data_IF_001908632943
#
_entry.id   IF_001908632943
#
_cell.length_a   1.000
_cell.length_b   1.000
_cell.length_c   1.000
_cell.angle_alpha   90.00
_cell.angle_beta   90.00
_cell.angle_gamma   90.00
#
_symmetry.space_group_name_H-M   'P 1'
#
loop_
_entity.id
_entity.type
_entity.pdbx_description
1 polymer ?
#
# COMPACT_ATOMS: atom_id res chain seq x y z
N UNK A 1 -6.00 -12.55 -23.35
CA UNK A 1 -4.59 -12.84 -22.96
C UNK A 1 -4.69 -12.32 -21.36
N UNK A 2 -4.09 -12.93 -20.48
CA UNK A 2 -4.09 -12.38 -18.75
C UNK A 2 -3.20 -10.75 -18.88
N UNK A 3 -4.33 -9.71 -18.53
CA UNK A 3 -3.08 -8.51 -18.37
C UNK A 3 -1.50 -8.12 -17.16
N UNK A 4 -2.34 -9.71 -16.57
CA UNK A 4 -1.25 -9.70 -15.80
C UNK A 4 0.16 -10.00 -16.40
N UNK A 5 -0.26 -10.99 -17.27
CA UNK A 5 0.72 -12.16 -18.19
C UNK A 5 1.12 -10.71 -18.86
N UNK A 6 0.49 -9.94 -19.68
CA UNK A 6 0.99 -9.49 -20.29
C UNK A 6 2.19 -8.06 -19.73
N UNK A 7 2.23 -7.73 -17.85
CA UNK A 7 3.05 -7.29 -17.53
C UNK A 7 4.41 -8.22 -17.40
N UNK A 8 4.30 -9.65 -17.10
CA UNK A 8 5.23 -10.14 -17.28
C UNK A 8 6.19 -10.71 -18.51
N UNK A 9 5.61 -10.20 -19.19
CA UNK A 9 6.52 -10.24 -20.48
C UNK A 9 6.68 -9.24 -20.98
N UNK A 10 8.26 -9.16 -20.92
CA UNK A 10 9.35 -7.28 -21.56
C UNK A 10 9.93 -6.88 -20.38
N UNK A 11 9.74 -6.90 -19.39
CA UNK A 11 10.50 -6.05 -18.19
C UNK A 11 11.72 -6.53 -18.19
N UNK A 12 12.70 -5.42 -18.17
CA UNK A 12 14.29 -5.53 -17.74
C UNK A 12 15.03 -4.94 -16.40
N UNK A 13 14.90 -6.08 -15.35
CA UNK A 13 15.35 -5.57 -14.09
C UNK A 13 14.49 -5.04 -13.03
N UNK A 14 15.33 -4.73 -11.85
CA UNK A 14 14.36 -4.74 -10.60
C UNK A 14 13.01 -3.50 -10.76
N UNK A 15 13.17 -2.40 -11.25
CA UNK A 15 12.45 -1.18 -10.98
C UNK A 15 11.27 -1.98 -11.87
N UNK A 16 11.50 -2.32 -13.16
CA UNK A 16 10.56 -2.22 -13.94
C UNK A 16 9.34 -3.99 -13.62
N UNK A 17 9.53 -4.79 -12.95
CA UNK A 17 9.61 -5.61 -12.25
C UNK A 17 8.60 -5.12 -10.88
N UNK A 18 8.64 -4.36 -10.43
CA UNK A 18 8.19 -3.51 -8.84
C UNK A 18 6.95 -2.70 -9.59
N UNK A 19 7.40 -1.86 -10.65
CA UNK A 19 5.93 -0.97 -10.82
C UNK A 19 5.10 -1.62 -11.31
N UNK A 20 5.37 -2.83 -12.46
CA UNK A 20 4.24 -3.62 -12.91
C UNK A 20 3.62 -4.91 -11.61
N UNK A 21 4.46 -5.08 -10.62
CA UNK A 21 3.98 -5.56 -9.74
C UNK A 21 2.91 -4.83 -8.67
N UNK A 22 3.27 -3.80 -8.34
CA UNK A 22 2.49 -2.28 -7.81
C UNK A 22 1.16 -2.35 -8.82
N UNK A 23 1.13 -2.35 -10.17
CA UNK A 23 0.01 -2.08 -11.21
C UNK A 23 -0.92 -3.29 -11.24
N UNK A 24 -0.55 -4.51 -10.78
CA UNK A 24 -1.43 -5.61 -10.75
C UNK A 24 -2.84 -5.12 -9.41
N UNK A 25 -2.41 -4.67 -8.35
CA UNK A 25 -3.16 -4.29 -7.89
C UNK A 25 -4.49 -3.44 -7.93
N UNK A 26 -3.99 -3.01 -9.04
CA UNK A 26 -5.19 -1.78 -9.84
C UNK A 26 -5.76 -2.65 -10.80
N UNK A 27 -5.69 -4.04 -11.11
CA UNK A 27 -6.60 -4.67 -11.85
C UNK A 27 -7.56 -5.37 -11.52
N UNK A 28 -7.41 -5.95 -10.04
CA UNK A 28 -8.40 -6.44 -9.06
C UNK A 28 -9.83 -5.89 -8.93
N UNK A 29 -10.36 -6.19 -9.37
CA UNK A 29 -12.16 -5.82 -8.69
C UNK A 29 -12.27 -7.27 -7.86
N UNK A 30 -12.83 -6.59 -7.13
CA UNK A 30 -13.43 -7.82 -6.35
C UNK A 30 -15.08 -8.04 -6.17
N UNK A 31 -15.96 -9.03 -6.46
CA UNK A 31 -17.02 -9.53 -6.74
C UNK A 31 -18.20 -9.18 -5.76
N UNK A 32 -19.56 -8.74 -6.04
CA UNK A 32 -20.48 -8.43 -4.78
C UNK A 32 -20.87 -9.53 -3.60
N UNK A 33 -20.34 -10.59 -4.25
CA UNK A 33 -20.93 -11.87 -3.06
C UNK A 33 -20.43 -11.63 -1.85
N UNK A 34 -19.07 -10.81 -1.68
CA UNK A 34 -18.16 -10.59 -0.45
C UNK A 34 -18.84 -9.66 0.70
N UNK A 35 -19.93 -9.28 0.50
CA UNK A 35 -20.69 -8.52 1.59
C UNK A 35 -20.10 -8.16 2.88
N UNK A 36 -19.92 -8.11 3.85
CA UNK A 36 -19.13 -7.13 4.72
C UNK A 36 -17.61 -7.82 4.64
N UNK A 37 -17.49 -9.14 4.42
CA UNK A 37 -15.74 -9.39 4.03
C UNK A 37 -15.32 -8.68 3.36
N UNK A 38 -15.90 -7.87 2.01
CA UNK A 38 -14.95 -7.93 0.77
C UNK A 38 -14.64 -6.51 1.06
N UNK A 39 -15.28 -5.25 2.30
CA UNK A 39 -13.98 -4.33 2.73
C UNK A 39 -12.97 -4.61 3.43
N UNK A 40 -12.72 -5.63 4.39
CA UNK A 40 -11.75 -6.25 4.96
C UNK A 40 -10.52 -6.81 3.93
N UNK A 41 -11.44 -7.43 2.99
CA UNK A 41 -10.16 -7.91 1.69
C UNK A 41 -9.55 -6.95 1.00
N UNK A 42 -10.60 -6.15 0.89
CA UNK A 42 -9.91 -4.87 0.23
C UNK A 42 -8.80 -4.08 0.62
N UNK A 43 -8.96 -3.70 1.73
CA UNK A 43 -8.52 -3.19 2.87
C UNK A 43 -6.81 -4.02 3.08
N UNK A 44 -6.94 -5.37 3.29
CA UNK A 44 -5.91 -6.21 2.98
C UNK A 44 -4.90 -6.33 1.89
N UNK A 45 -5.93 -5.99 1.02
CA UNK A 45 -5.26 -6.12 -0.51
C UNK A 45 -4.64 -4.25 -0.18
N UNK A 46 -4.79 -3.36 -0.08
CA UNK A 46 -4.37 -1.96 -0.21
C UNK A 46 -3.21 -1.79 0.84
N UNK A 47 -3.39 -2.58 2.16
CA UNK A 47 -2.12 -2.78 2.89
C UNK A 47 -0.81 -3.38 2.55
N UNK A 48 -1.22 -4.53 1.67
CA UNK A 48 -0.21 -5.52 1.26
C UNK A 48 0.42 -3.92 -0.02
N UNK A 49 -0.11 -3.46 -0.49
CA UNK A 49 0.45 -2.62 -1.78
C UNK A 49 1.04 -1.54 -1.13
N UNK A 50 0.35 -1.04 0.13
CA UNK A 50 1.26 0.15 0.95
C UNK A 50 2.51 -0.24 1.15
N UNK A 51 2.63 -1.51 1.74
CA UNK A 51 3.93 -2.60 1.79
C UNK A 51 4.98 -2.59 0.52
N UNK A 52 4.34 -2.91 -0.28
CA UNK A 52 5.21 -2.90 -1.25
C UNK A 52 5.68 -1.59 -2.22
N UNK A 53 5.27 -0.57 -1.59
CA UNK A 53 5.32 0.90 -2.66
C UNK A 53 6.19 1.05 -1.23
N UNK A 54 6.13 0.85 -0.29
CA UNK A 54 7.08 1.56 0.88
C UNK A 54 8.48 0.80 1.13
N UNK A 55 8.80 -0.16 0.65
CA UNK A 55 9.66 -1.25 -0.06
C UNK A 55 10.36 -0.55 -1.02
N UNK A 56 9.55 -0.30 -1.44
CA UNK A 56 10.23 0.17 -3.18
C UNK A 56 10.92 1.73 -3.08
N UNK A 57 10.21 2.24 -2.15
CA UNK A 57 10.44 3.48 -1.79
C UNK A 57 11.70 3.87 -1.06
N UNK A 58 11.84 2.91 -0.18
CA UNK A 58 13.33 2.39 0.27
C UNK A 58 14.44 1.96 -0.10
N UNK A 59 14.17 1.62 -1.27
CA UNK A 59 15.03 1.10 -2.63
C UNK A 59 15.27 2.01 -3.31
N UNK A 60 14.99 3.03 -3.27
CA UNK A 60 14.77 4.10 -4.62
C UNK A 60 14.19 3.86 -5.64
N UNK A 61 13.14 3.12 -5.54
CA UNK A 61 12.57 2.36 -6.99
C UNK A 61 11.25 3.15 -7.66
N UNK A 62 10.76 4.27 -6.58
CA UNK A 62 9.43 5.28 -6.72
C UNK A 62 9.61 6.05 -7.74
N UNK A 63 10.75 6.23 -8.56
CA UNK A 63 10.88 7.35 -8.97
C UNK A 63 12.22 7.36 -10.27
N UNK A 64 11.31 6.48 -11.06
CA UNK A 64 11.56 6.09 -12.50
C UNK A 64 11.03 7.35 -13.67
N UNK A 65 11.00 8.33 -13.41
CA UNK A 65 10.69 9.23 -14.60
C UNK A 65 11.25 9.77 -15.85
N UNK A 66 12.78 8.96 -15.70
CA UNK A 66 13.14 9.33 -17.20
C UNK A 66 14.00 8.04 -17.62
N UNK A 67 13.59 7.60 -18.77
CA UNK A 67 14.36 6.41 -19.73
C UNK A 67 15.88 6.83 -19.98
N UNK A 68 16.67 8.51 -19.31
CA UNK A 68 17.79 8.72 -19.05
C UNK A 68 18.01 8.32 -17.59
N UNK A 69 17.65 7.75 -16.73
CA UNK A 69 17.57 7.77 -15.24
C UNK A 69 17.82 6.69 -14.88
N UNK A 70 18.26 4.99 -16.27
CA UNK A 70 18.44 3.92 -15.70
C UNK A 70 19.58 3.39 -14.54
N UNK A 71 20.37 4.76 -14.52
CA UNK A 71 21.77 5.04 -13.55
C UNK A 71 21.45 5.27 -12.17
N UNK A 72 20.02 5.71 -11.60
CA UNK A 72 20.19 5.95 -10.31
C UNK A 72 20.05 4.28 -9.54
N UNK A 73 21.54 4.08 -8.90
CA UNK A 73 21.85 2.53 -8.29
C UNK A 73 20.51 2.56 -7.08
N UNK A 74 20.25 1.30 -7.11
CA UNK A 74 19.10 0.71 -6.43
C UNK A 74 19.90 1.04 -4.95
N UNK A 75 19.23 1.28 -3.76
CA UNK A 75 19.43 1.31 -2.50
C UNK A 75 20.06 -0.28 -1.85
N UNK A 76 19.36 -1.14 -2.81
CA UNK A 76 19.29 -2.80 -2.76
C UNK A 76 21.06 -2.98 -2.83
N UNK A 77 21.50 -4.09 -1.86
CA UNK A 77 22.85 -4.91 -2.25
C UNK A 77 22.81 -5.44 -3.93
N UNK A 78 23.96 -5.27 -4.37
CA UNK A 78 23.85 -6.28 -5.54
C UNK A 78 23.29 -7.79 -5.43
N UNK A 79 23.78 -7.99 -4.12
CA UNK A 79 23.50 -9.60 -4.09
C UNK A 79 22.20 -10.15 -3.41
N UNK A 80 21.64 -8.82 -3.58
CA UNK A 80 19.81 -9.64 -3.14
C UNK A 80 19.35 -9.20 -4.01
N UNK A 81 20.00 -8.26 -5.01
CA UNK A 81 19.09 -8.20 -6.36
C UNK A 81 18.23 -9.29 -7.19
N UNK A 82 19.23 -10.45 -6.92
CA UNK A 82 18.47 -11.76 -8.08
C UNK A 82 17.25 -12.27 -7.18
N UNK A 83 16.99 -11.89 -5.76
CA UNK A 83 16.40 -12.36 -4.97
C UNK A 83 14.99 -11.63 -4.99
N UNK A 84 15.21 -10.15 -5.01
CA UNK A 84 14.13 -9.38 -5.00
C UNK A 84 13.32 -9.21 -6.04
N UNK A 85 14.44 -9.57 -7.26
CA UNK A 85 13.70 -10.29 -8.80
C UNK A 85 12.95 -11.05 -8.71
N UNK A 86 12.78 -12.16 -8.18
CA UNK A 86 12.48 -13.56 -8.08
C UNK A 86 11.08 -13.21 -7.31
N UNK A 87 11.18 -12.49 -5.89
CA UNK A 87 9.78 -12.46 -5.47
C UNK A 87 8.91 -11.62 -6.22
N UNK A 88 9.66 -10.35 -6.64
CA UNK A 88 8.68 -9.31 -7.58
C UNK A 88 7.98 -10.33 -8.74
N UNK A 89 8.82 -11.43 -9.21
CA UNK A 89 8.15 -11.65 -10.42
C UNK A 89 7.32 -13.32 -10.05
N UNK A 90 7.50 -13.73 -8.57
CA UNK A 90 6.45 -14.63 -7.92
C UNK A 90 4.55 -14.05 -7.49
N UNK A 91 5.09 -12.35 -7.56
CA UNK A 91 3.52 -11.43 -7.00
C UNK A 91 3.13 -11.43 -8.68
N UNK A 92 4.06 -11.25 -9.58
CA UNK A 92 3.00 -11.15 -11.30
C UNK A 92 2.65 -12.51 -11.46
N UNK A 93 3.47 -13.76 -11.04
CA UNK A 93 3.01 -14.81 -11.18
C UNK A 93 1.44 -15.31 -10.61
N UNK A 94 1.52 -14.79 -9.16
CA UNK A 94 0.44 -15.06 -8.58
C UNK A 94 -1.22 -13.95 -9.40
N UNK A 95 -0.82 -12.53 -9.57
CA UNK A 95 -1.65 -11.68 -10.07
C UNK A 95 -2.49 -12.91 -11.04
N UNK A 96 -1.57 -13.43 -11.83
CA UNK A 96 -1.32 -14.03 -13.59
C UNK A 96 -2.53 -15.19 -13.40
N UNK A 97 -1.96 -15.55 -12.34
CA UNK A 97 -2.79 -16.72 -12.12
C UNK A 97 -4.28 -16.99 -11.80
N UNK A 98 -4.24 -15.93 -10.67
CA UNK A 98 -6.02 -15.63 -10.14
C UNK A 98 -6.54 -14.83 -11.49
N UNK A 99 -5.88 -14.09 -12.16
CA UNK A 99 -6.51 -13.45 -13.20
C UNK A 99 -7.15 -14.53 -13.94
N UNK A 100 -6.33 -15.61 -14.25
CA UNK A 100 -6.66 -17.11 -15.41
C UNK A 100 -7.55 -17.55 -14.86
N UNK A 101 -7.70 -17.74 -13.61
CA UNK A 101 -8.68 -18.38 -12.66
C UNK A 101 -10.27 -17.74 -12.88
N UNK A 102 -10.06 -16.52 -12.82
CA UNK A 102 -11.06 -15.70 -12.62
C UNK A 102 -11.90 -15.74 -14.22
N UNK A 103 -10.99 -15.99 -15.16
CA UNK A 103 -11.65 -15.56 -16.21
C UNK A 103 -12.12 -17.26 -16.84
N UNK A 104 -11.62 -17.81 -16.56
CA UNK A 104 -12.05 -19.79 -16.89
C UNK A 104 -13.20 -19.60 -15.83
N UNK A 105 -13.77 -19.13 -14.45
CA UNK A 105 -14.95 -19.12 -14.56
C UNK A 105 -16.53 -18.21 -14.95
N UNK A 106 -15.68 -17.42 -16.11
CA UNK A 106 -16.77 -16.47 -16.74
C UNK A 106 -17.36 -17.87 -17.34
N UNK A 107 -18.77 -17.44 -17.00
CA UNK A 107 -20.13 -18.55 -18.43
C UNK A 107 -19.59 -17.99 -19.99
N UNK A 108 -19.45 -18.67 -20.77
CA UNK A 108 -19.48 -18.17 -22.13
C UNK A 108 -20.63 -17.46 -22.76
N UNK A 109 -21.38 -16.88 -22.28
CA UNK A 109 -22.54 -15.97 -22.54
C UNK A 109 -23.00 -14.32 -21.85
N UNK A 110 -21.72 -14.35 -20.85
CA UNK A 110 -21.41 -12.61 -20.17
C UNK A 110 -20.87 -11.94 -21.27
N UNK A 111 -21.64 -11.86 -21.84
CA UNK A 111 -21.21 -10.50 -22.38
C UNK A 111 -20.61 -9.06 -21.67
N UNK A 112 -19.87 -8.14 -22.04
CA UNK A 112 -19.15 -7.63 -21.31
C UNK A 112 -20.44 -6.20 -20.64
N UNK A 113 -21.51 -6.77 -20.74
CA UNK A 113 -22.55 -5.99 -19.69
C UNK A 113 -22.93 -6.95 -18.69
N UNK A 114 -22.30 -7.71 -18.40
CA UNK A 114 -22.86 -8.51 -17.21
C UNK A 114 -21.71 -8.58 -16.05
N UNK A 115 -20.74 -7.35 -16.43
CA UNK A 115 -19.62 -7.08 -15.50
C UNK A 115 -20.30 -6.12 -14.34
N UNK A 116 -21.53 -5.23 -14.27
CA UNK A 116 -22.99 -4.72 -13.51
C UNK A 116 -22.30 -5.65 -12.11
N UNK A 117 -22.24 -6.71 -11.66
CA UNK A 117 -22.27 -7.59 -10.57
C UNK A 117 -20.90 -7.46 -9.73
N UNK A 118 -19.61 -6.58 -9.86
CA UNK A 118 -18.56 -6.20 -9.33
C UNK A 118 -18.53 -5.18 -8.44
N UNK A 119 -18.25 -5.57 -7.31
CA UNK A 119 -18.36 -3.91 -6.72
C UNK A 119 -16.81 -3.66 -7.36
N UNK A 120 -16.51 -2.26 -7.88
CA UNK A 120 -15.67 -1.20 -7.80
C UNK A 120 -15.18 -0.64 -6.52
N UNK A 121 -14.20 0.47 -6.98
CA UNK A 121 -14.22 0.73 -5.35
C UNK A 121 -14.84 2.14 -5.10
N UNK A 122 -15.93 2.16 -6.21
CA UNK A 122 -16.91 3.01 -6.15
C UNK A 122 -18.13 2.90 -5.71
N UNK A 123 -18.25 1.20 -5.63
CA UNK A 123 -19.57 0.64 -4.63
C UNK A 123 -19.05 0.32 -3.59
N UNK A 124 -17.90 0.96 -2.75
CA UNK A 124 -18.15 1.20 -1.29
C UNK A 124 -19.05 2.52 -0.84
N UNK A 125 -19.53 2.10 0.16
CA UNK A 125 -20.25 3.45 1.06
C UNK A 125 -19.43 4.08 1.80
N UNK A 126 -19.10 5.10 1.99
CA UNK A 126 -18.76 5.73 3.53
C UNK A 126 -17.39 5.68 3.39
N UNK A 127 -16.52 5.31 4.85
CA UNK A 127 -15.36 5.69 5.36
C UNK A 127 -14.17 4.32 4.63
N UNK A 128 -14.54 3.10 4.16
CA UNK A 128 -14.29 1.93 3.73
C UNK A 128 -13.52 2.77 2.14
N UNK A 129 -14.61 3.23 1.74
CA UNK A 129 -14.52 4.17 -0.03
C UNK A 129 -13.19 5.24 0.43
N UNK A 130 -13.35 5.81 1.34
CA UNK A 130 -12.19 6.84 1.30
C UNK A 130 -10.97 6.64 1.87
N UNK A 131 -11.30 5.55 2.65
CA UNK A 131 -9.55 4.93 3.34
C UNK A 131 -9.06 4.14 1.79
N UNK A 132 -9.86 3.28 1.31
CA UNK A 132 -9.32 2.45 -0.22
C UNK A 132 -8.81 3.84 -1.02
N UNK A 133 -9.31 4.53 -1.39
CA UNK A 133 -8.82 5.86 -2.20
C UNK A 133 -7.70 6.37 -1.89
N UNK A 134 -7.65 6.77 -0.46
CA UNK A 134 -6.13 7.64 0.43
C UNK A 134 -5.03 6.28 0.00
N UNK A 135 -5.64 5.56 0.30
CA UNK A 135 -4.24 4.17 0.43
C UNK A 135 -3.50 4.23 -1.14
N UNK A 136 -4.67 4.25 -2.44
CA UNK A 136 -4.37 3.89 -3.38
C UNK A 136 -3.43 4.95 -4.12
N UNK A 137 -4.03 6.72 -3.45
CA UNK A 137 -3.15 7.87 -4.29
C UNK A 137 -2.16 7.93 -3.71
N UNK A 138 -1.91 7.47 -2.13
CA UNK A 138 -0.32 7.10 -1.76
C UNK A 138 0.62 6.01 -2.61
N UNK A 139 -0.06 4.88 -2.91
CA UNK A 139 0.93 3.86 -3.45
C UNK A 139 1.10 4.42 -4.88
N UNK A 140 0.02 5.28 -5.67
CA UNK A 140 0.23 6.03 -6.77
C UNK A 140 1.31 6.70 -6.79
N UNK A 141 1.59 8.06 -6.05
CA UNK A 141 2.59 8.78 -5.33
C UNK A 141 3.69 8.57 -5.51
N UNK A 142 3.83 7.07 -4.44
CA UNK A 142 4.96 6.33 -4.49
C UNK A 142 6.02 5.80 -5.31
N UNK A 143 4.86 5.23 -6.26
CA UNK A 143 5.28 4.64 -7.63
C UNK A 143 6.19 5.69 -9.14
N UNK A 144 5.75 7.00 -8.71
CA UNK A 144 6.29 8.24 -9.45
C UNK A 144 5.62 8.61 -10.24
N UNK A 145 5.02 9.30 -11.04
CA UNK A 145 3.83 9.50 -11.96
C UNK A 145 3.86 9.15 -13.28
N UNK A 146 4.82 7.97 -13.46
CA UNK A 146 4.28 6.90 -14.06
C UNK A 146 3.38 6.18 -13.53
N UNK A 147 2.24 6.75 -14.77
CA UNK A 147 0.83 6.79 -14.68
C UNK A 147 0.52 4.96 -14.61
N UNK A 148 -0.54 4.40 -13.78
CA UNK A 148 -1.12 3.24 -14.32
C UNK A 148 -1.14 3.00 -15.47
N UNK A 149 -1.22 1.78 -16.54
CA UNK A 149 -1.24 1.48 -17.48
C UNK A 149 -2.79 1.17 -17.58
N UNK A 150 -3.39 1.77 -18.38
CA UNK A 150 -4.82 1.32 -18.80
C UNK A 150 -4.53 0.20 -19.25
N UNK A 151 -5.48 -1.16 -18.59
CA UNK A 151 -5.70 -1.88 -18.88
C UNK A 151 -6.79 -2.59 -18.31
N UNK A 152 -7.38 -3.90 -18.64
CA UNK A 152 -8.54 -4.93 -18.97
C UNK A 152 -8.35 -5.28 -17.16
N UNK A 153 -9.76 -4.26 -16.11
CA UNK A 153 -10.04 -4.80 -15.02
C UNK A 153 -10.51 -6.61 -14.97
N UNK A 154 -10.08 -7.06 -13.94
CA UNK A 154 -10.45 -8.57 -13.34
C UNK A 154 -11.22 -8.85 -12.39
N UNK A 155 -12.22 -9.96 -12.05
CA UNK A 155 -12.92 -9.86 -11.11
C UNK A 155 -12.77 -11.25 -10.39
N UNK A 156 -12.36 -10.82 -8.81
CA UNK A 156 -12.41 -12.39 -7.99
C UNK A 156 -13.53 -12.87 -7.46
N UNK A 157 -14.25 -13.77 -8.29
CA UNK A 157 -15.61 -14.22 -7.36
C UNK A 157 -15.36 -15.18 -6.29
N UNK A 158 -14.31 -15.83 -5.90
CA UNK A 158 -14.18 -16.80 -5.05
C UNK A 158 -13.93 -16.40 -3.30
N UNK A 159 -13.97 -16.27 -2.34
CA UNK A 159 -13.53 -16.14 -0.85
C UNK A 159 -12.28 -16.53 -0.62
N UNK A 160 -12.34 -18.11 -0.98
CA UNK A 160 -10.58 -18.43 -1.14
C UNK A 160 -9.76 -18.36 -1.72
N UNK A 161 -10.36 -18.18 -2.82
CA UNK A 161 -9.18 -17.27 -3.48
C UNK A 161 -8.65 -16.10 -3.63
N UNK A 162 -9.27 -15.04 -3.09
CA UNK A 162 -9.10 -13.61 -2.60
C UNK A 162 -7.98 -13.88 -1.43
N UNK A 163 -8.91 -14.58 -0.53
CA UNK A 163 -7.89 -14.74 0.57
C UNK A 163 -6.43 -15.60 0.72
N UNK A 164 -6.55 -16.86 -0.37
CA UNK A 164 -5.18 -17.08 -0.73
C UNK A 164 -4.27 -15.98 -1.30
N UNK A 165 -4.87 -15.47 -2.28
CA UNK A 165 -3.92 -14.26 -3.45
C UNK A 165 -3.49 -13.21 -2.22
N UNK A 166 -3.88 -12.94 -0.91
CA UNK A 166 -3.64 -12.08 -0.36
C UNK A 166 -2.66 -12.38 0.59
N UNK A 167 -2.54 -13.84 1.01
CA UNK A 167 -2.00 -14.42 1.86
C UNK A 167 -0.63 -14.89 1.36
N UNK A 168 -0.57 -15.17 0.46
CA UNK A 168 0.99 -15.82 -0.77
C UNK A 168 1.34 -13.93 -1.13
N UNK A 169 0.47 -12.91 -1.26
CA UNK A 169 1.60 -11.80 -1.62
C UNK A 169 1.61 -10.76 0.02
N UNK A 170 1.21 -11.47 0.66
CA UNK A 170 1.56 -10.57 2.25
C UNK A 170 2.70 -11.69 2.27
N UNK A 171 3.30 -13.18 2.44
CA UNK A 171 4.75 -13.28 2.24
C UNK A 171 5.25 -13.27 1.58
N UNK A 172 5.21 -13.17 0.37
CA UNK A 172 5.99 -12.84 -0.39
C UNK A 172 6.59 -11.04 -0.04
N UNK A 173 6.04 -9.78 -0.16
CA UNK A 173 6.08 -8.51 0.21
C UNK A 173 6.96 -8.80 1.75
N UNK A 174 6.84 -9.58 2.57
CA UNK A 174 7.15 -10.00 3.89
C UNK A 174 8.75 -10.02 3.71
N UNK A 175 9.12 -11.32 3.09
CA UNK A 175 10.30 -11.28 1.99
C UNK A 175 10.94 -10.53 1.46
N UNK A 176 10.20 -9.79 0.87
CA UNK A 176 11.07 -8.56 0.51
C UNK A 176 11.85 -7.12 1.61
N UNK A 177 10.35 -7.48 2.34
CA UNK A 177 10.74 -6.55 3.22
C UNK A 177 12.14 -7.27 4.35
N UNK A 178 12.31 -8.22 4.10
CA UNK A 178 13.39 -8.44 5.38
C UNK A 178 14.54 -8.51 4.34
N UNK A 179 14.49 -7.96 2.58
CA UNK A 179 15.71 -8.49 2.21
C UNK A 179 16.69 -7.11 2.69
N UNK A 180 16.04 -6.32 3.43
CA UNK A 180 17.01 -4.67 3.70
C UNK A 180 16.22 -3.79 4.74
N UNK A 181 16.62 -4.26 6.06
CA UNK A 181 15.65 -3.76 7.36
C UNK A 181 15.60 -2.51 7.44
N UNK A 182 14.87 -1.59 7.51
CA UNK A 182 14.89 -0.15 7.71
C UNK A 182 14.17 0.19 8.19
N UNK A 183 13.98 -0.58 9.91
CA UNK A 183 12.92 0.09 10.35
C UNK A 183 12.68 1.67 10.70
N UNK A 184 13.88 2.75 10.74
CA UNK A 184 13.92 4.18 10.73
C UNK A 184 12.94 4.49 9.92
N UNK A 185 13.27 4.35 8.50
CA UNK A 185 12.85 4.70 7.13
C UNK A 185 11.51 4.24 7.17
N UNK A 186 11.28 3.08 7.18
CA UNK A 186 9.96 2.30 7.00
C UNK A 186 8.99 3.20 8.40
N UNK A 187 9.17 3.37 9.43
CA UNK A 187 8.61 4.62 10.72
C UNK A 187 7.98 5.30 10.31
N UNK A 188 8.91 6.01 9.39
CA UNK A 188 9.37 7.97 8.94
C UNK A 188 7.99 7.82 7.78
N UNK A 189 7.89 6.41 7.12
CA UNK A 189 7.19 6.41 5.66
C UNK A 189 5.57 6.03 6.44
N UNK A 190 5.64 5.49 6.97
CA UNK A 190 4.47 5.16 7.91
C UNK A 190 3.45 6.37 8.60
N UNK A 191 4.42 7.12 9.09
CA UNK A 191 4.04 8.29 9.60
C UNK A 191 3.56 9.30 8.55
N UNK A 192 4.17 9.60 7.68
CA UNK A 192 3.48 10.41 6.13
C UNK A 192 2.69 9.32 5.79
N UNK A 193 2.45 8.14 5.85
CA UNK A 193 0.41 7.64 5.32
C UNK A 193 -0.25 7.90 6.32
N UNK A 194 -0.03 7.67 7.21
CA UNK A 194 -1.07 8.37 8.94
C UNK A 194 -1.93 9.84 8.56
N UNK A 195 -0.53 10.58 8.42
CA UNK A 195 -0.69 12.38 8.12
C UNK A 195 -1.50 12.29 7.35
N UNK A 196 -1.98 11.51 5.74
CA UNK A 196 -2.82 11.67 4.46
C UNK A 196 -4.16 10.99 5.02
N UNK A 197 -4.33 10.50 5.99
CA UNK A 197 -5.46 9.71 6.78
C UNK A 197 -6.10 10.72 7.75
N UNK A 198 -6.72 11.49 7.68
CA UNK A 198 -7.44 12.75 8.25
C UNK A 198 -8.75 12.07 9.12
N UNK A 199 -9.25 11.27 9.17
CA UNK A 199 -10.55 10.36 9.83
C UNK A 199 -9.92 9.56 10.75
N UNK A 200 -10.34 9.52 11.86
CA UNK A 200 -10.04 8.55 13.62
C UNK A 200 -10.54 7.13 13.38
N UNK A 201 -11.99 7.27 12.54
CA UNK A 201 -12.76 6.10 12.38
C UNK A 201 -11.91 5.04 11.18
N UNK A 202 -11.72 5.56 10.31
CA UNK A 202 -10.33 5.49 9.15
C UNK A 202 -9.51 4.77 9.53
N UNK A 203 -8.73 5.30 10.80
CA UNK A 203 -7.07 4.62 11.08
C UNK A 203 -7.72 3.89 12.25
N UNK A 204 -8.88 3.38 12.84
CA UNK A 204 -9.20 2.15 13.45
C UNK A 204 -9.10 1.50 12.68
N UNK A 205 -10.15 1.24 11.69
CA UNK A 205 -10.17 0.15 10.78
C UNK A 205 -9.02 0.06 10.14
N UNK A 206 -8.38 1.02 9.49
CA UNK A 206 -7.12 0.43 8.88
C UNK A 206 -5.72 -0.58 10.05
N UNK A 207 -5.93 0.15 11.39
CA UNK A 207 -4.72 -0.62 12.26
C UNK A 207 -5.38 -2.02 12.56
N UNK A 208 -6.69 -2.49 12.74
CA UNK A 208 -6.91 -3.67 12.93
C UNK A 208 -6.73 -4.54 12.03
N UNK A 209 -6.88 -4.12 10.25
CA UNK A 209 -6.44 -4.92 9.03
C UNK A 209 -4.95 -5.07 9.28
N UNK A 210 -4.14 -3.88 9.25
CA UNK A 210 -2.98 -4.03 9.85
C UNK A 210 -2.43 -4.71 10.83
N UNK A 211 -2.67 -5.03 11.80
CA UNK A 211 -1.91 -5.67 12.81
C UNK A 211 -1.78 -7.02 12.26
N UNK A 212 -2.16 -8.09 11.30
CA UNK A 212 -1.75 -8.99 10.75
C UNK A 212 -0.79 -9.14 9.89
N UNK A 213 -0.72 -7.84 8.94
CA UNK A 213 0.06 -8.20 7.93
C UNK A 213 0.95 -6.97 8.24
N UNK A 214 1.00 -5.65 8.67
CA UNK A 214 1.76 -4.70 8.72
C UNK A 214 2.21 -3.97 9.92
N UNK A 215 2.63 -4.85 10.47
CA UNK A 215 2.73 -4.42 12.64
C UNK A 215 3.74 -2.83 13.05
N UNK A 216 4.59 -2.36 11.47
CA UNK A 216 5.00 -1.16 11.71
C UNK A 216 4.14 -0.04 11.73
N UNK A 217 3.28 -0.20 10.29
CA UNK A 217 2.00 0.53 10.29
C UNK A 217 0.73 0.11 11.21
N UNK A 218 0.50 -0.69 11.90
CA UNK A 218 -0.36 -0.80 13.04
C UNK A 218 -0.13 -0.26 14.22
N UNK A 219 1.30 -0.15 14.70
CA UNK A 219 1.68 0.13 15.79
C UNK A 219 1.88 2.11 15.88
N UNK A 220 2.43 2.08 14.58
CA UNK A 220 2.28 4.10 14.22
C UNK A 220 1.12 4.18 14.39
N UNK A 221 -0.30 3.70 13.93
CA UNK A 221 -1.32 4.26 13.96
C UNK A 221 -2.01 3.90 15.87
N UNK A 222 -1.69 3.07 16.09
CA UNK A 222 -1.88 3.02 17.67
C UNK A 222 -0.90 4.17 18.69
N UNK A 223 0.08 4.54 18.12
CA UNK A 223 1.31 5.81 18.58
C UNK A 223 0.47 7.17 18.17
N UNK A 224 -0.40 7.21 17.08
CA UNK A 224 -1.17 8.15 16.87
C UNK A 224 -2.44 8.67 17.64
N UNK A 225 -3.23 7.65 17.44
CA UNK A 225 -4.20 7.59 18.05
C UNK A 225 -4.08 7.68 19.62
N UNK A 226 -3.06 7.26 20.38
CA UNK A 226 -2.74 7.67 21.35
C UNK A 226 -2.23 9.23 21.88
N UNK A 227 -1.81 9.41 20.98
CA UNK A 227 -1.49 10.90 21.14
C UNK A 227 -2.55 11.54 20.17
N UNK A 228 -3.11 11.74 20.92
CA UNK A 228 -4.56 12.90 20.79
C UNK A 228 -4.11 14.20 20.10
N UNK A 229 -5.22 14.99 19.72
CA UNK A 229 -3.83 16.37 19.07
C UNK A 229 -4.62 17.20 20.25
N UNK A 230 -3.64 17.26 21.04
CA UNK A 230 -4.09 17.88 22.31
C UNK A 230 -3.12 18.39 23.35
N UNK A 231 -2.11 19.21 22.82
CA UNK A 231 -0.84 20.07 23.78
C UNK A 231 0.50 19.16 23.52
N UNK A 232 1.64 19.83 22.76
CA UNK A 232 2.69 19.69 22.92
C UNK A 232 3.14 20.24 23.88
N UNK A 233 2.47 20.31 25.65
CA UNK A 233 3.01 20.61 26.95
C UNK A 233 4.44 20.58 27.71
N UNK A 234 5.02 21.25 26.80
CA UNK A 234 6.48 20.68 28.10
C UNK A 234 6.64 21.37 29.25
N UNK A 235 6.26 20.54 30.25
CA UNK A 235 6.22 21.21 31.48
C UNK A 235 7.38 21.07 32.53
N UNK A 236 8.34 22.05 32.98
CA UNK A 236 8.87 22.05 33.54
C UNK A 236 8.75 22.41 35.38
N UNK A 237 9.07 21.96 36.01
CA UNK A 237 8.67 21.82 37.92
C UNK A 237 10.24 22.09 38.51
N UNK A 238 10.34 22.48 39.80
CA UNK A 238 11.12 23.00 40.75
C UNK A 238 11.40 24.27 40.81
N UNK A 239 11.54 24.65 42.04
CA UNK A 239 11.83 25.77 42.92
C UNK A 239 12.93 27.11 42.00
N UNK A 240 13.59 26.73 41.21
CA UNK A 240 14.57 27.35 40.32
C UNK A 240 14.93 27.32 38.81
N UNK A 241 13.82 27.40 38.14
CA UNK A 241 14.07 26.79 37.00
C UNK A 241 14.02 28.10 36.55
N UNK A 242 15.61 28.26 36.05
CA UNK A 242 15.77 28.98 35.04
C UNK A 242 16.90 28.58 33.57
N UNK A 243 16.29 29.34 32.86
CA UNK A 243 16.88 28.91 30.81
C UNK A 243 15.76 29.39 30.09
N UNK A 244 16.41 28.88 28.92
CA UNK A 244 16.34 29.69 27.52
C UNK A 244 15.89 28.12 27.01
N UNK A 245 14.58 28.22 26.25
CA UNK A 245 14.07 27.33 25.49
C UNK A 245 13.84 27.42 24.42
N UNK A 246 14.64 26.86 22.89
CA UNK A 246 14.92 27.00 21.86
C UNK A 246 13.72 25.70 21.35
N UNK A 247 12.56 26.24 20.81
CA UNK A 247 11.39 25.06 20.29
C UNK A 247 11.26 25.89 18.41
N UNK A 248 11.52 24.13 17.93
CA UNK A 248 11.15 24.75 16.40
C UNK A 248 9.97 23.45 16.01
N UNK A 249 9.21 24.34 15.61
CA UNK A 249 7.91 23.61 15.08
C UNK A 249 8.04 23.58 13.57
N UNK A 250 7.44 22.16 12.79
CA UNK A 250 7.47 22.55 11.30
C UNK A 250 5.97 21.73 11.10
N UNK A 251 5.37 22.85 11.67
CA UNK A 251 3.74 22.12 11.43
C UNK A 251 2.95 23.12 12.01
N UNK A 252 1.33 23.03 11.45
CA UNK A 252 0.51 24.15 11.39
C UNK A 252 0.40 24.86 13.15
N UNK A 253 0.44 25.54 13.52
CA UNK A 253 0.40 26.59 15.17
C UNK A 253 -1.15 26.95 15.39
N UNK A 254 -2.02 26.49 15.92
CA UNK A 254 -3.06 27.37 16.37
C UNK A 254 -3.24 26.67 17.73
N UNK A 255 -3.76 28.12 18.36
CA UNK A 255 -4.37 28.21 19.86
C UNK A 255 -3.52 28.55 21.08
N UNK A 256 -2.17 29.03 20.34
CA UNK A 256 -1.15 29.36 21.30
C UNK A 256 -1.94 30.32 22.44
N UNK A 257 -1.69 30.44 23.92
CA UNK A 257 -2.25 30.90 24.69
C UNK A 257 -0.70 30.85 25.38
N UNK A 258 -0.19 31.80 25.78
CA UNK A 258 1.11 32.34 26.67
C UNK A 258 0.54 32.99 27.90
N UNK A 259 0.38 32.16 29.15
CA UNK A 259 -0.09 32.33 30.33
C UNK A 259 1.32 33.15 30.89
#
# INVERSE_FOLDING_TARGET
MAEAAGLAVGVIGLSGLFNNAVDCFEYVQIGRSFGRDFQTSLLKLDVARLQLTRWGESMGLGSVLDEVQSLVPTRLSSTKVPLAERLLGQILDLFTEAERASNRNLPASSSQTSLAAHCSASDLDGVPASLHQRMRDLAIRRQGKAGVREKVKWALNGKKQLSRLIEDIHDLVSELMDLQPDLEGQRRLCEAEISGMNCETDLAALRDVAADQDKVLSETIKKAMNSSPGSNTVTFSGDNNSGFQLGVNTGTVSGVSFG
#
